data_IF_839464358959
#
_entry.id   IF_839464358959
#
_cell.length_a   1.000
_cell.length_b   1.000
_cell.length_c   1.000
_cell.angle_alpha   90.00
_cell.angle_beta   90.00
_cell.angle_gamma   90.00
#
_symmetry.space_group_name_H-M   'P 1'
#
loop_
_entity.id
_entity.type
_entity.pdbx_description
1 polymer ?
#
# COMPACT_ATOMS: atom_id res chain seq x y z
N UNK A 1 19.35 -10.93 -16.54
CA UNK A 1 17.60 -10.58 -16.90
C UNK A 1 16.80 -11.73 -16.60
N UNK A 2 16.38 -12.28 -15.40
CA UNK A 2 15.26 -13.42 -15.52
C UNK A 2 13.98 -13.37 -14.95
N UNK A 3 13.27 -12.50 -15.10
CA UNK A 3 12.06 -11.98 -14.47
C UNK A 3 10.60 -12.43 -14.87
N UNK A 4 10.91 -13.43 -16.18
CA UNK A 4 9.56 -13.75 -16.54
C UNK A 4 8.83 -15.29 -15.16
N UNK A 5 9.63 -15.57 -14.64
CA UNK A 5 9.20 -16.89 -13.63
C UNK A 5 9.03 -16.32 -12.41
N UNK A 6 9.17 -15.09 -12.09
CA UNK A 6 8.65 -14.10 -10.62
C UNK A 6 7.68 -13.58 -10.43
N UNK A 7 6.96 -13.12 -11.84
CA UNK A 7 6.02 -12.23 -11.93
C UNK A 7 4.62 -13.12 -12.31
N UNK A 8 4.78 -14.18 -13.08
CA UNK A 8 3.86 -15.14 -13.51
C UNK A 8 3.71 -15.95 -12.07
N UNK A 9 4.67 -16.19 -10.82
CA UNK A 9 4.23 -16.87 -10.20
C UNK A 9 3.87 -15.63 -9.07
N UNK A 10 3.42 -14.69 -9.21
CA UNK A 10 2.92 -13.28 -8.20
C UNK A 10 1.69 -13.03 -8.74
N UNK A 11 1.42 -13.63 -10.33
CA UNK A 11 0.30 -12.96 -10.74
C UNK A 11 -0.89 -14.31 -10.08
N UNK A 12 -0.29 -15.57 -10.32
CA UNK A 12 -1.29 -16.94 -9.62
C UNK A 12 -1.35 -16.93 -8.59
N UNK A 13 -0.36 -16.75 -7.69
CA UNK A 13 -0.80 -16.41 -6.31
C UNK A 13 -2.35 -15.35 -5.93
N UNK A 14 -1.43 -14.22 -6.89
CA UNK A 14 -2.62 -12.87 -6.30
C UNK A 14 -4.10 -13.81 -6.76
N UNK A 15 -4.50 -14.28 -8.06
CA UNK A 15 -5.07 -15.18 -8.55
C UNK A 15 -6.10 -16.11 -7.67
N UNK A 16 -5.00 -16.81 -7.16
CA UNK A 16 -5.66 -17.98 -6.56
C UNK A 16 -5.63 -17.76 -4.80
N UNK A 17 -4.84 -16.89 -4.41
CA UNK A 17 -4.82 -16.88 -2.75
C UNK A 17 -6.02 -15.28 -2.66
N UNK A 18 -5.76 -14.21 -3.53
CA UNK A 18 -6.60 -13.15 -3.38
C UNK A 18 -7.72 -13.12 -3.80
N UNK A 19 -8.47 -13.71 -4.58
CA UNK A 19 -9.49 -14.11 -5.24
C UNK A 19 -9.92 -14.56 -4.16
N UNK A 20 -9.90 -15.53 -2.94
CA UNK A 20 -10.74 -15.61 -2.19
C UNK A 20 -10.70 -15.30 -0.74
N UNK A 21 -9.55 -14.40 -0.72
CA UNK A 21 -9.41 -13.23 0.47
C UNK A 21 -10.16 -12.26 0.15
N UNK A 22 -9.97 -11.50 -0.96
CA UNK A 22 -11.19 -10.34 -1.09
C UNK A 22 -12.65 -10.83 -1.05
N UNK A 23 -12.91 -12.24 -1.09
CA UNK A 23 -14.48 -12.63 -1.04
C UNK A 23 -14.48 -12.48 0.63
N UNK A 24 -13.63 -13.08 0.98
CA UNK A 24 -14.11 -13.00 2.62
C UNK A 24 -13.70 -11.75 3.46
N UNK A 25 -13.05 -10.95 3.16
CA UNK A 25 -12.91 -9.27 3.55
C UNK A 25 -13.80 -9.05 2.84
N UNK A 26 -14.18 -8.91 1.96
CA UNK A 26 -15.70 -8.30 1.78
C UNK A 26 -17.07 -8.77 2.28
N UNK A 27 -17.13 -10.08 2.30
CA UNK A 27 -17.97 -10.53 3.69
C UNK A 27 -18.07 -10.30 4.87
N UNK A 28 -16.74 -10.02 5.05
CA UNK A 28 -16.43 -9.58 6.70
C UNK A 28 -17.08 -8.09 6.68
N UNK A 29 -16.81 -7.09 5.68
CA UNK A 29 -16.88 -6.15 5.71
C UNK A 29 -18.54 -5.92 5.87
N UNK A 30 -18.89 -6.70 5.36
CA UNK A 30 -20.48 -6.73 5.03
C UNK A 30 -21.20 -6.86 6.16
N UNK A 31 -20.56 -8.02 6.90
CA UNK A 31 -21.31 -8.62 8.34
C UNK A 31 -20.83 -7.53 9.40
N UNK A 32 -19.51 -6.41 9.55
CA UNK A 32 -18.93 -6.31 10.78
C UNK A 32 -19.00 -4.75 10.69
N UNK A 33 -19.09 -4.20 9.24
CA UNK A 33 -19.52 -2.31 9.02
C UNK A 33 -20.85 -2.40 8.44
N UNK A 34 -21.38 -1.78 9.68
CA UNK A 34 -22.97 -1.16 9.74
C UNK A 34 -22.55 0.44 8.88
N UNK A 35 -22.76 0.59 8.29
CA UNK A 35 -22.53 1.58 7.10
C UNK A 35 -23.40 2.91 7.78
N UNK A 36 -22.31 3.61 8.59
CA UNK A 36 -23.01 5.38 8.84
C UNK A 36 -21.85 6.08 7.58
N UNK A 37 -22.33 7.57 7.61
CA UNK A 37 -21.49 8.34 7.47
C UNK A 37 -20.14 8.37 8.09
N UNK A 38 -18.68 8.28 7.70
CA UNK A 38 -17.77 8.83 8.29
C UNK A 38 -18.09 9.95 8.40
N UNK A 39 -18.43 11.30 9.04
CA UNK A 39 -18.35 12.33 8.66
C UNK A 39 -17.30 12.74 8.57
N UNK A 40 -16.94 13.96 7.96
CA UNK A 40 -15.44 14.40 7.08
C UNK A 40 -14.80 14.20 7.94
N UNK A 41 -13.92 13.73 7.96
CA UNK A 41 -12.66 13.36 8.72
C UNK A 41 -11.48 14.22 8.65
N UNK A 42 -10.61 15.12 8.76
CA UNK A 42 -9.69 16.06 7.84
C UNK A 42 -8.81 14.66 8.15
N UNK A 43 -8.26 14.65 7.26
CA UNK A 43 -7.22 13.75 6.77
C UNK A 43 -5.94 14.38 7.47
N UNK A 44 -5.22 13.27 8.17
CA UNK A 44 -4.11 13.92 8.72
C UNK A 44 -2.76 13.33 8.34
N UNK A 45 -2.61 11.57 7.97
CA UNK A 45 -1.69 10.89 7.61
C UNK A 45 -2.12 9.95 6.06
N UNK A 46 -1.25 10.46 5.44
CA UNK A 46 -1.56 9.92 3.84
C UNK A 46 -0.93 8.58 3.54
N UNK A 47 -1.01 7.37 3.21
CA UNK A 47 -0.65 6.37 2.75
C UNK A 47 -0.36 6.50 1.31
N UNK A 48 0.30 5.72 0.86
CA UNK A 48 0.36 5.78 -1.01
C UNK A 48 0.69 3.97 -1.02
N UNK A 49 0.44 3.43 -1.27
CA UNK A 49 0.89 2.33 -2.30
C UNK A 49 1.38 1.91 -3.46
N UNK A 50 2.51 1.77 -3.33
CA UNK A 50 3.27 1.12 -4.52
C UNK A 50 4.12 0.60 -4.55
N UNK A 51 4.07 -0.89 -5.78
CA UNK A 51 4.79 -1.83 -5.24
C UNK A 51 6.01 -1.57 -6.33
N UNK A 52 5.54 -1.74 -7.29
CA UNK A 52 6.52 -2.39 -8.85
C UNK A 52 7.25 -1.57 -9.77
N UNK A 53 6.55 -0.31 -9.59
CA UNK A 53 6.65 0.74 -11.00
C UNK A 53 7.51 1.69 -10.52
N UNK A 54 9.17 2.31 -11.17
CA UNK A 54 9.67 3.01 -10.45
C UNK A 54 9.41 4.33 -11.38
N UNK A 55 9.02 4.19 -13.01
CA UNK A 55 8.52 5.03 -14.05
C UNK A 55 7.21 5.88 -13.76
N UNK A 56 6.22 4.85 -12.73
CA UNK A 56 4.83 5.78 -12.72
C UNK A 56 5.24 6.11 -11.26
N UNK A 57 6.09 6.11 -10.56
CA UNK A 57 6.12 6.75 -9.25
C UNK A 57 6.62 8.02 -8.98
N UNK A 58 7.57 8.36 -10.32
CA UNK A 58 8.08 9.50 -10.67
C UNK A 58 6.69 10.60 -11.41
N UNK A 59 5.64 10.03 -12.08
CA UNK A 59 4.75 10.37 -12.85
C UNK A 59 3.85 10.47 -11.76
N UNK A 60 3.53 9.76 -10.68
CA UNK A 60 3.52 9.75 -9.41
C UNK A 60 3.08 11.54 -8.60
N UNK A 61 4.55 12.11 -8.62
CA UNK A 61 5.08 13.56 -8.00
C UNK A 61 3.94 14.30 -8.03
N UNK A 62 2.91 14.60 -8.84
CA UNK A 62 2.37 15.73 -8.62
C UNK A 62 1.17 15.34 -7.35
N UNK A 63 0.75 14.20 -7.65
CA UNK A 63 0.17 13.43 -6.28
C UNK A 63 0.99 13.58 -4.54
N UNK A 64 1.78 12.90 -4.66
CA UNK A 64 2.84 13.10 -3.91
C UNK A 64 2.70 14.28 -2.93
N UNK A 65 3.07 16.14 -3.83
CA UNK A 65 3.38 16.94 -4.00
C UNK A 65 2.15 17.43 -2.88
N UNK A 66 0.89 16.97 -3.49
CA UNK A 66 -0.55 17.48 -3.21
C UNK A 66 -0.59 16.45 -1.86
N UNK A 67 -0.43 15.99 -1.47
CA UNK A 67 -0.50 15.16 -0.04
C UNK A 67 0.05 15.94 0.81
N UNK A 68 1.13 16.10 0.48
CA UNK A 68 2.41 16.76 1.38
C UNK A 68 1.85 18.23 1.55
N UNK A 69 1.14 18.49 0.65
CA UNK A 69 0.81 20.52 0.95
C UNK A 69 -0.26 20.44 1.80
N UNK A 70 -1.15 19.01 1.98
CA UNK A 70 -2.24 18.32 2.86
C UNK A 70 -1.73 18.47 4.08
N UNK A 71 -0.86 17.61 4.32
CA UNK A 71 -0.90 16.85 5.50
C UNK A 71 0.84 17.00 6.30
N UNK A 72 1.36 17.87 5.54
CA UNK A 72 2.95 17.93 5.93
C UNK A 72 3.55 16.40 5.30
N UNK A 73 5.29 16.91 5.05
CA UNK A 73 5.86 15.87 4.68
C UNK A 73 5.82 14.64 5.41
N UNK A 74 6.24 15.16 6.96
CA UNK A 74 6.21 14.16 7.78
C UNK A 74 4.78 13.14 8.09
N UNK A 75 3.54 13.60 7.62
CA UNK A 75 2.65 12.15 7.25
C UNK A 75 2.43 12.10 6.44
N UNK A 76 3.22 11.74 5.07
CA UNK A 76 3.16 11.09 4.35
C UNK A 76 3.93 10.13 4.16
N UNK A 77 3.55 8.89 3.71
CA UNK A 77 3.84 7.72 3.81
C UNK A 77 3.97 6.78 2.34
N UNK A 78 4.78 5.76 2.00
CA UNK A 78 5.03 4.50 1.26
C UNK A 78 5.04 3.28 2.04
N UNK A 79 4.09 2.54 1.28
CA UNK A 79 4.73 1.02 1.37
C UNK A 79 5.28 0.59 -0.39
N UNK A 80 6.53 0.19 -0.18
CA UNK A 80 6.54 -0.15 -1.71
C UNK A 80 7.78 -1.70 -1.52
N UNK A 81 7.60 -2.67 -2.68
CA UNK A 81 8.68 -3.64 -2.79
C UNK A 81 10.49 -3.07 -2.14
N UNK A 82 10.95 -3.75 -1.82
CA UNK A 82 12.86 -3.16 -1.76
C UNK A 82 13.35 -2.91 -2.87
N UNK A 83 12.83 -3.84 -4.11
CA UNK A 83 13.29 -3.29 -5.48
C UNK A 83 13.36 -1.94 -5.58
N UNK A 84 12.48 -1.54 -5.29
CA UNK A 84 11.68 -0.29 -5.60
C UNK A 84 11.97 1.12 -4.76
N UNK A 85 12.33 0.60 -3.61
CA UNK A 85 12.99 1.78 -2.48
C UNK A 85 13.75 3.01 -3.29
N UNK A 86 14.57 2.70 -3.68
CA UNK A 86 15.44 3.48 -4.91
C UNK A 86 15.38 4.91 -4.97
N UNK A 87 13.98 4.50 -6.21
CA UNK A 87 12.89 5.72 -6.40
C UNK A 87 12.75 6.68 -5.13
N UNK A 88 12.25 6.24 -4.08
CA UNK A 88 11.65 7.81 -3.25
C UNK A 88 13.08 8.13 -2.82
N UNK A 89 14.16 7.46 -2.72
CA UNK A 89 15.36 7.74 -1.93
C UNK A 89 16.13 8.92 -2.45
N UNK A 90 15.88 8.63 -4.35
CA UNK A 90 16.12 9.24 -5.21
C UNK A 90 15.25 11.03 -5.31
N UNK A 91 14.66 10.66 -5.12
CA UNK A 91 13.18 12.38 -5.29
C UNK A 91 13.37 12.88 -3.94
N UNK A 92 13.58 12.44 -3.08
CA UNK A 92 13.92 13.32 -1.52
C UNK A 92 13.09 13.88 -1.02
N UNK A 93 11.50 13.41 -1.36
CA UNK A 93 10.29 13.99 -1.03
C UNK A 93 9.50 14.24 0.17
N UNK A 94 9.86 12.46 0.78
CA UNK A 94 9.32 12.05 1.98
C UNK A 94 10.35 11.55 2.70
N UNK A 95 10.48 11.64 4.02
CA UNK A 95 11.58 11.07 5.01
C UNK A 95 11.68 9.90 5.27
N UNK A 96 12.67 9.34 5.16
CA UNK A 96 13.24 7.69 5.05
C UNK A 96 12.43 7.02 6.04
N UNK A 97 12.13 7.41 7.33
CA UNK A 97 11.39 6.73 8.05
C UNK A 97 9.55 6.42 7.74
N UNK A 98 9.67 7.00 6.51
CA UNK A 98 8.08 6.99 6.46
C UNK A 98 7.82 6.04 5.32
N UNK A 99 8.99 5.14 4.60
CA UNK A 99 9.34 4.73 3.56
C UNK A 99 8.91 3.16 4.09
N UNK A 100 8.16 1.93 4.16
CA UNK A 100 7.44 0.94 4.38
C UNK A 100 8.15 0.11 3.13
N UNK A 101 8.66 -1.06 3.18
CA UNK A 101 9.56 -2.04 2.33
C UNK A 101 8.96 -3.53 2.72
N UNK A 102 8.35 -3.97 1.07
CA UNK A 102 8.05 -5.31 1.75
C UNK A 102 8.90 -6.43 0.65
N UNK A 103 9.82 -6.97 1.38
CA UNK A 103 10.61 -8.46 0.83
C UNK A 103 9.92 -8.75 -0.55
N UNK A 104 10.56 -8.84 -1.67
CA UNK A 104 10.11 -9.53 -2.62
C UNK A 104 10.92 -11.13 -3.34
N UNK A 105 11.69 -11.85 -2.42
CA UNK A 105 12.27 -12.69 -2.22
C UNK A 105 12.56 -13.93 -2.26
N UNK A 106 11.33 -13.72 -1.59
CA UNK A 106 10.24 -15.51 -1.53
C UNK A 106 8.95 -15.05 -1.16
N UNK A 107 8.10 -16.32 -1.09
CA UNK A 107 6.50 -15.84 -0.84
C UNK A 107 6.24 -15.42 0.75
N UNK A 108 6.71 -16.18 1.68
CA UNK A 108 6.93 -16.06 2.61
C UNK A 108 7.54 -14.56 3.04
N UNK A 109 8.62 -14.19 3.14
CA UNK A 109 9.45 -12.68 2.76
C UNK A 109 7.91 -11.48 2.75
N UNK A 110 7.44 -12.18 1.74
CA UNK A 110 6.76 -11.44 1.17
C UNK A 110 5.19 -11.45 2.12
N UNK A 111 4.30 -12.52 2.26
CA UNK A 111 3.97 -12.28 3.35
C UNK A 111 3.77 -11.87 4.88
N UNK A 112 5.13 -12.27 5.10
CA UNK A 112 5.35 -11.44 6.56
C UNK A 112 5.82 -10.12 6.55
N UNK A 113 6.55 -9.48 5.42
CA UNK A 113 6.12 -8.19 4.99
C UNK A 113 5.30 -7.33 4.86
N UNK A 114 4.24 -8.17 4.29
CA UNK A 114 3.06 -7.14 3.95
C UNK A 114 2.24 -7.05 5.29
N UNK A 115 2.22 -8.40 6.46
CA UNK A 115 1.62 -8.32 7.59
C UNK A 115 2.47 -7.53 8.15
N UNK A 116 3.82 -6.97 8.35
CA UNK A 116 4.45 -5.82 9.10
C UNK A 116 3.58 -4.83 8.52
N UNK A 117 3.84 -4.31 7.42
CA UNK A 117 3.46 -3.45 6.65
C UNK A 117 1.82 -2.62 7.28
N UNK A 118 0.97 -3.90 7.05
CA UNK A 118 -0.21 -3.18 7.81
C UNK A 118 -0.56 -2.78 9.14
N UNK A 119 0.53 -3.98 10.19
CA UNK A 119 0.56 -3.27 11.19
C UNK A 119 1.45 -1.89 11.88
N UNK A 120 2.61 -1.89 10.83
CA UNK A 120 3.03 -0.71 11.13
C UNK A 120 1.84 0.82 10.20
N UNK A 121 1.20 0.24 9.69
CA UNK A 121 0.08 1.30 8.87
C UNK A 121 -0.95 1.53 10.20
N UNK A 122 -1.33 0.51 10.97
CA UNK A 122 -2.05 1.01 12.27
C UNK A 122 -1.43 1.39 13.27
N UNK A 123 -0.40 1.24 13.22
CA UNK A 123 0.60 2.19 14.59
C UNK A 123 0.83 3.42 14.25
N UNK A 124 1.05 3.54 13.08
CA UNK A 124 0.96 4.91 12.45
C UNK A 124 -0.24 6.03 12.85
N UNK A 125 -1.27 5.22 12.13
CA UNK A 125 -2.85 5.39 12.46
C UNK A 125 -2.96 6.45 11.32
N UNK A 126 -2.51 5.68 9.91
CA UNK A 126 -3.16 6.26 8.81
C UNK A 126 -4.48 6.01 8.80
N UNK A 127 -5.30 7.64 8.41
CA UNK A 127 -6.13 7.98 7.93
C UNK A 127 -7.17 7.70 6.96
N UNK A 128 -6.21 7.62 5.53
CA UNK A 128 -6.43 7.98 3.98
C UNK A 128 -5.30 7.19 3.20
N UNK A 129 -5.76 6.17 2.31
CA UNK A 129 -4.63 5.31 1.64
C UNK A 129 -5.08 5.70 0.09
N UNK A 130 -3.85 5.72 -0.75
CA UNK A 130 -4.38 6.10 -1.73
C UNK A 130 -3.24 5.12 -2.91
N UNK A 131 -4.65 4.13 -2.97
CA UNK A 131 -3.51 2.77 -3.76
C UNK A 131 -3.28 3.39 -5.45
N UNK A 132 -1.53 3.37 -5.65
CA UNK A 132 -1.39 3.74 -6.52
C UNK A 132 -1.10 2.67 -7.75
N UNK A 133 -0.98 1.35 -6.73
CA UNK A 133 -0.61 0.13 -7.95
C UNK A 133 -1.50 -0.47 -8.92
N UNK A 134 -1.52 -1.07 -9.99
CA UNK A 134 -2.11 -1.92 -10.55
C UNK A 134 -3.26 -2.53 -9.98
N UNK A 135 -4.40 -2.69 -10.33
CA UNK A 135 -5.14 -3.18 -9.68
C UNK A 135 -4.90 -5.00 -9.56
N UNK A 136 -4.34 -5.01 -8.52
CA UNK A 136 -4.33 -6.48 -7.48
C UNK A 136 -4.81 -6.62 -6.44
N UNK A 137 -5.27 -7.86 -6.30
CA UNK A 137 -5.96 -8.27 -5.07
C UNK A 137 -4.81 -7.79 -3.80
N UNK A 138 -3.67 -8.06 -3.97
CA UNK A 138 -2.34 -8.20 -3.46
C UNK A 138 -2.93 -6.76 -2.57
N UNK A 139 -2.78 -5.66 -3.55
CA UNK A 139 -2.78 -4.13 -3.10
C UNK A 139 -4.03 -4.08 -1.73
N UNK A 140 -5.21 -4.40 -3.21
CA UNK A 140 -6.46 -3.68 -2.13
C UNK A 140 -6.73 -4.54 -1.10
N UNK A 141 -6.05 -6.04 -1.02
CA UNK A 141 -5.96 -6.70 0.46
C UNK A 141 -5.12 -5.64 1.24
N UNK A 142 -3.80 -5.41 1.05
CA UNK A 142 -2.94 -4.38 1.96
C UNK A 142 -3.79 -3.26 2.56
N UNK A 143 -4.30 -2.40 1.54
CA UNK A 143 -5.13 -1.64 1.72
C UNK A 143 -6.46 -1.16 2.81
N UNK A 144 -7.45 -2.62 2.35
CA UNK A 144 -8.69 -2.97 3.09
C UNK A 144 -7.95 -2.95 4.36
N UNK A 145 -7.09 -4.14 4.56
CA UNK A 145 -6.58 -4.05 6.28
C UNK A 145 -5.39 -3.20 6.72
N UNK A 146 -5.46 -2.01 6.08
CA UNK A 146 -4.74 -0.91 7.03
C UNK A 146 -5.81 -0.22 8.15
N UNK A 147 -7.21 -0.67 7.67
CA UNK A 147 -8.13 0.20 8.50
C UNK A 147 -8.35 1.56 8.29
N UNK A 148 -7.97 2.25 7.06
CA UNK A 148 -8.02 3.74 6.89
C UNK A 148 -9.26 4.10 7.06
N UNK A 149 -10.16 4.97 6.88
CA UNK A 149 -11.15 5.47 7.14
C UNK A 149 -11.48 6.92 6.77
N UNK A 150 -11.16 7.15 5.67
CA UNK A 150 -11.50 8.99 5.26
C UNK A 150 -12.73 8.93 5.05
#
# INVERSE_FOLDING_TARGET
MDLPARISTLQRTDRWVGAPLCAILTLFRRIFESGGPSGRRQVQRILFVKFAEQGSTVLAYPAIRRAIEMVGRENVYFVVFEDNRFILDAMEIIPDGNVITIATKSLFGLATGALRAVLQARKIGVDAVVDMEFLTRFSAILTFTTGAKS
#
